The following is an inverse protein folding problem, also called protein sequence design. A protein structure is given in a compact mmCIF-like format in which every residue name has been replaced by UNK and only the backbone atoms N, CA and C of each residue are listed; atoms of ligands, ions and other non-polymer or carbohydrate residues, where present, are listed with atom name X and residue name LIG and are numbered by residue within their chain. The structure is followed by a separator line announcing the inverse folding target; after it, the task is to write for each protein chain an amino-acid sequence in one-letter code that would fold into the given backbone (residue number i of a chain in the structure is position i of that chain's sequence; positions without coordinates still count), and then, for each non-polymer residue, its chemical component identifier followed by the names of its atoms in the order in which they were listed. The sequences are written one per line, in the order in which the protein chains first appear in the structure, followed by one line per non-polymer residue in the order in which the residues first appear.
data_IF_814062319759
#
_entry.id   IF_814062319759
#
_cell.length_a   1.000
_cell.length_b   1.000
_cell.length_c   1.000
_cell.angle_alpha   90.00
_cell.angle_beta   90.00
_cell.angle_gamma   90.00
#
_symmetry.space_group_name_H-M   'P 1'
#
loop_
_entity.id
_entity.type
_entity.pdbx_description
1 polymer ?
#
# COMPACT_ATOMS: atom_id res chain seq x y z
N UNK A 1 1.93 11.44 11.19
CA UNK A 1 2.42 10.49 10.47
C UNK A 1 3.94 9.54 11.21
N UNK A 2 3.65 7.66 11.48
CA UNK A 2 4.71 7.26 12.55
C UNK A 2 5.15 6.08 11.75
N UNK A 3 5.55 6.39 10.34
CA UNK A 3 6.17 5.25 9.54
C UNK A 3 6.04 6.14 8.16
N UNK A 4 6.92 5.56 7.48
CA UNK A 4 7.28 6.14 6.18
C UNK A 4 7.41 4.94 4.75
N UNK A 5 6.66 4.76 4.09
CA UNK A 5 6.21 3.75 3.22
C UNK A 5 7.41 4.11 1.94
N UNK A 6 8.19 3.44 1.55
CA UNK A 6 9.19 3.77 0.43
C UNK A 6 8.97 2.46 -1.03
N UNK A 7 8.64 2.69 -2.02
CA UNK A 7 8.23 2.30 -3.45
C UNK A 7 9.30 2.87 -3.98
N UNK A 8 10.49 2.63 -4.71
CA UNK A 8 11.13 2.87 -5.47
C UNK A 8 11.68 4.28 -5.44
N UNK A 9 11.31 5.29 -5.83
CA UNK A 9 11.96 6.56 -5.72
C UNK A 9 10.65 7.33 -4.76
N UNK A 10 10.07 6.77 -5.28
CA UNK A 10 8.32 7.56 -4.03
C UNK A 10 9.10 7.04 -2.18
N UNK A 11 8.12 7.94 -1.57
CA UNK A 11 8.25 7.82 -0.45
C UNK A 11 6.38 8.35 -0.13
N UNK A 12 6.00 7.76 1.06
CA UNK A 12 4.61 8.53 1.40
C UNK A 12 5.03 7.93 2.88
N UNK A 13 4.44 9.50 4.00
CA UNK A 13 4.25 9.66 5.41
C UNK A 13 3.16 8.25 5.64
N UNK A 14 3.01 7.77 6.54
CA UNK A 14 1.72 6.70 6.71
C UNK A 14 1.50 6.82 8.28
N UNK A 15 0.63 6.20 8.42
CA UNK A 15 -0.08 5.89 10.20
C UNK A 15 -0.36 4.56 10.20
N UNK A 16 0.61 3.63 10.94
CA UNK A 16 0.88 2.35 11.42
C UNK A 16 -0.88 1.90 12.00
N UNK A 17 -1.54 2.84 12.73
CA UNK A 17 -2.70 2.50 13.13
C UNK A 17 -3.70 1.99 11.73
N UNK A 18 -3.47 2.84 10.79
CA UNK A 18 -4.48 2.87 9.70
C UNK A 18 -4.49 1.87 8.69
N UNK A 19 -2.53 1.75 8.26
CA UNK A 19 -2.46 0.64 7.66
C UNK A 19 -2.43 -0.99 7.55
N UNK A 20 -2.28 -0.96 9.35
CA UNK A 20 -2.20 -2.58 9.90
C UNK A 20 -4.11 -2.43 9.94
N UNK A 21 -4.38 -1.94 10.61
CA UNK A 21 -6.29 -1.76 10.26
C UNK A 21 -6.93 -2.79 9.09
N UNK A 22 -6.08 -2.31 7.60
CA UNK A 22 -6.47 -2.82 6.46
C UNK A 22 -5.83 -3.50 5.99
N UNK A 23 -4.44 -4.48 6.45
CA UNK A 23 -3.98 -5.18 5.75
C UNK A 23 -2.87 -6.29 7.25
N UNK A 24 -3.20 -7.76 6.82
CA UNK A 24 -2.42 -8.31 8.26
C UNK A 24 -1.04 -8.23 7.53
N UNK A 25 -0.96 -8.26 6.23
CA UNK A 25 0.35 -8.08 6.28
C UNK A 25 0.95 -7.12 6.63
N UNK A 26 0.90 -5.56 7.11
CA UNK A 26 0.97 -4.65 7.71
C UNK A 26 1.22 -4.84 8.75
N UNK A 27 -0.15 -5.45 9.12
CA UNK A 27 -0.07 -6.02 10.44
C UNK A 27 1.05 -6.80 11.61
N UNK A 28 1.09 -7.72 10.59
CA UNK A 28 2.54 -8.78 10.94
C UNK A 28 4.01 -8.34 10.98
N UNK A 29 3.80 -7.47 9.82
CA UNK A 29 5.27 -6.42 9.94
C UNK A 29 5.69 -5.36 11.19
N UNK A 30 4.08 -4.85 11.65
CA UNK A 30 4.80 -3.92 12.57
C UNK A 30 4.41 -3.98 13.96
N UNK A 31 3.72 -5.54 14.25
CA UNK A 31 3.23 -5.96 15.62
C UNK A 31 4.42 -6.94 15.96
N UNK A 32 5.30 -7.64 15.13
CA UNK A 32 6.43 -8.40 15.54
C UNK A 32 7.37 -7.83 16.31
N UNK A 33 8.36 -8.64 17.14
CA UNK A 33 9.22 -8.51 17.69
C UNK A 33 10.54 -8.48 17.12
N UNK A 34 10.23 -8.33 15.87
CA UNK A 34 11.70 -7.76 14.74
C UNK A 34 11.56 -6.19 14.86
N UNK A 35 12.60 -6.27 13.76
CA UNK A 35 13.34 -4.75 13.56
C UNK A 35 12.32 -3.67 13.17
N UNK A 36 11.64 -4.47 12.15
CA UNK A 36 10.49 -4.13 11.27
C UNK A 36 9.32 -3.33 12.01
N UNK A 37 8.86 -4.08 13.23
CA UNK A 37 8.13 -3.16 14.10
C UNK A 37 8.39 -1.99 14.61
N UNK A 38 9.39 -1.93 14.83
CA UNK A 38 10.04 -0.65 15.55
C UNK A 38 10.44 0.06 14.20
N UNK A 39 10.63 -0.28 13.30
CA UNK A 39 11.27 0.26 11.99
C UNK A 39 10.22 1.79 11.74
N UNK A 40 10.77 2.60 11.47
CA UNK A 40 9.83 3.89 11.09
C UNK A 40 9.73 4.07 9.67
N UNK A 41 10.56 2.94 8.96
CA UNK A 41 10.36 3.04 7.11
C UNK A 41 10.46 1.61 7.05
N UNK A 42 9.31 1.16 5.98
CA UNK A 42 9.09 0.24 5.48
C UNK A 42 9.03 0.52 4.18
N UNK A 43 10.13 -0.39 3.18
CA UNK A 43 10.33 -0.59 1.96
C UNK A 43 9.14 -1.90 1.46
N UNK A 44 8.97 -1.22 0.30
CA UNK A 44 8.41 -2.14 -0.81
C UNK A 44 8.83 -2.60 -2.00
N UNK A 45 9.53 -3.44 -1.98
CA UNK A 45 10.45 -4.27 -3.50
C UNK A 45 9.11 -4.48 -4.22
N UNK A 46 9.93 -4.48 -5.75
CA UNK A 46 9.41 -5.08 -6.62
C UNK A 46 7.64 -4.35 -7.12
N UNK A 47 7.45 -3.20 -6.67
CA UNK A 47 6.18 -2.93 -7.18
C UNK A 47 6.42 -1.24 -8.00
N UNK A 48 5.30 -1.20 -9.17
CA UNK A 48 5.12 -0.12 -9.39
C UNK A 48 4.70 0.66 -8.65
N UNK A 49 5.55 2.01 -8.23
CA UNK A 49 4.88 2.93 -6.64
C UNK A 49 3.69 3.35 -7.47
N UNK A 50 2.94 4.05 -8.62
CA UNK A 50 1.81 4.11 -8.73
C UNK A 50 0.86 3.06 -8.38
N UNK A 51 0.86 1.90 -9.00
CA UNK A 51 -0.11 0.79 -8.07
C UNK A 51 -0.53 0.98 -6.14
N UNK A 52 0.90 0.91 -5.77
CA UNK A 52 1.10 0.95 -4.80
C UNK A 52 0.35 2.06 -3.92
N UNK A 53 0.61 2.92 -4.65
CA UNK A 53 0.00 4.56 -4.22
C UNK A 53 -1.53 4.27 -4.13
N UNK A 54 -2.26 3.56 -4.99
CA UNK A 54 -3.76 3.72 -5.01
C UNK A 54 -4.05 2.47 -4.22
N UNK A 55 -3.55 1.55 -3.61
CA UNK A 55 -3.56 0.63 -2.37
C UNK A 55 -3.63 1.73 -1.29
N UNK A 56 -2.41 2.29 -1.16
CA UNK A 56 -2.09 2.99 0.13
C UNK A 56 -3.62 4.17 0.41
N UNK A 57 -3.70 4.62 -1.17
CA UNK A 57 -4.99 5.68 -0.95
C UNK A 57 -6.24 5.14 -0.55
N UNK A 58 -6.63 4.14 -1.48
CA UNK A 58 -7.41 3.25 -0.88
C UNK A 58 -7.77 2.72 0.90
N UNK A 59 -6.87 3.09 1.94
CA UNK A 59 -6.61 2.38 2.93
C UNK A 59 -7.29 3.86 3.78
N UNK A 60 -6.95 5.08 3.26
CA UNK A 60 -7.58 6.00 3.91
C UNK A 60 -8.73 6.70 3.00
N UNK A 61 -8.92 6.53 2.23
CA UNK A 61 -10.24 7.49 1.40
C UNK A 61 -11.24 6.33 0.59
N UNK A 62 -10.90 4.98 1.11
CA UNK A 62 -12.19 4.06 0.17
C UNK A 62 -12.14 4.08 -1.52
N UNK A 63 -11.16 4.56 -1.79
CA UNK A 63 -10.94 5.39 -3.24
C UNK A 63 -9.34 5.37 -3.49
N UNK A 64 -9.75 5.63 -4.72
CA UNK A 64 -8.35 5.50 -5.50
C UNK A 64 -8.58 6.19 -6.92
N UNK A 65 -7.93 7.13 -7.88
CA UNK A 65 -8.03 7.85 -9.26
C UNK A 65 -7.20 6.80 -10.28
N UNK A 66 -7.86 6.67 -11.48
CA UNK A 66 -7.12 6.01 -12.44
C UNK A 66 -6.02 6.89 -13.05
N UNK A 67 -4.99 6.76 -12.98
CA UNK A 67 -4.15 7.53 -13.54
C UNK A 67 -4.42 7.63 -15.14
N UNK A 68 -4.14 8.69 -16.22
CA UNK A 68 -4.53 9.09 -17.42
C UNK A 68 -3.89 8.21 -18.07
N UNK A 69 -2.72 7.57 -17.73
CA UNK A 69 -1.85 6.18 -18.72
C UNK A 69 -3.09 4.80 -18.69
N UNK A 70 -3.74 5.00 -17.72
CA UNK A 70 -4.44 3.77 -18.01
C UNK A 70 -6.54 4.48 -18.26
N UNK A 71 -6.25 5.37 -18.88
CA UNK A 71 -7.32 6.20 -19.51
C UNK A 71 -8.31 4.82 -20.67
N UNK A 72 -7.53 4.50 -21.54
CA UNK A 72 -7.66 3.24 -22.09
C UNK A 72 -8.23 2.00 -22.30
N UNK A 73 -7.90 1.71 -20.80
CA UNK A 73 -8.10 0.50 -20.31
C UNK A 73 -8.29 0.87 -19.34
N UNK A 74 -9.01 1.02 -17.78
CA UNK A 74 -8.79 0.91 -16.59
C UNK A 74 -8.71 0.60 -15.78
N UNK A 75 -9.86 -0.98 -16.45
CA UNK A 75 -10.15 -2.45 -15.65
C UNK A 75 -8.50 -3.14 -15.58
N UNK A 76 -7.58 -2.72 -16.31
CA UNK A 76 -6.21 -3.24 -16.00
C UNK A 76 -5.55 -2.43 -14.56
N UNK A 77 -5.53 -1.37 -15.02
CA UNK A 77 -5.41 -0.87 -13.81
C UNK A 77 -6.02 -1.21 -12.05
N UNK A 78 -6.88 -1.32 -12.47
CA UNK A 78 -7.68 -1.69 -11.13
C UNK A 78 -7.82 -3.30 -11.01
N UNK A 79 -7.26 -3.85 -11.92
CA UNK A 79 -6.63 -5.42 -11.92
C UNK A 79 -5.48 -5.76 -11.13
N UNK A 80 -4.60 -4.70 -11.58
CA UNK A 80 -3.53 -4.43 -10.77
C UNK A 80 -3.69 -4.17 -9.72
N UNK A 81 -4.07 -3.40 -9.28
CA UNK A 81 -4.33 -2.72 -7.87
C UNK A 81 -4.96 -4.09 -6.76
N UNK A 82 -6.28 -4.51 -7.19
CA UNK A 82 -6.55 -5.85 -6.82
C UNK A 82 -5.68 -6.76 -6.94
N UNK A 83 -4.65 -7.11 -7.57
CA UNK A 83 -3.22 -8.31 -7.19
C UNK A 83 -2.87 -7.76 -6.26
N UNK A 84 -2.46 -6.64 -6.69
CA UNK A 84 -1.36 -6.14 -5.26
C UNK A 84 -1.99 -6.11 -4.36
N UNK A 85 -3.53 -5.89 -3.68
CA UNK A 85 -4.43 -5.71 -2.29
C UNK A 85 -4.01 -7.30 -1.73
N UNK A 86 -4.26 -8.28 -3.04
CA UNK A 86 -4.24 -9.58 -1.91
C UNK A 86 -3.17 -10.09 -1.67
N UNK A 87 -1.58 -9.64 -2.38
CA UNK A 87 0.08 -10.07 -1.66
C UNK A 87 -0.11 -9.02 -0.76
N UNK A 88 -0.63 -8.21 -0.06
CA UNK A 88 -0.09 -7.37 0.46
C UNK A 88 -2.19 -7.78 2.00
N UNK A 89 -2.37 -8.60 2.06
CA UNK A 89 -4.02 -9.05 2.13
C UNK A 89 -4.70 -8.16 2.95
N UNK A 90 -5.20 -7.48 2.09
CA UNK A 90 -6.16 -6.06 2.37
C UNK A 90 -7.28 -6.61 2.26
N UNK A 91 -7.98 -6.08 3.26
CA UNK A 91 -9.74 -6.67 3.21
C UNK A 91 -10.39 -5.45 2.82
N UNK A 92 -11.15 -5.55 1.70
CA UNK A 92 -12.05 -5.00 0.89
C UNK A 92 -11.47 -3.79 0.05
N UNK A 93 -10.61 -4.62 -0.47
CA UNK A 93 -10.43 -3.38 -1.99
C UNK A 93 -11.14 -4.87 -3.43
#
# INVERSE_FOLDING_TARGET
SDCTITCGDHSWPAHKSIICAQSKHFMGAFSSPYVEANATKYKVDNEASEVFEAMLRHFYSRSYDVPDSYRRSPVTYHTKVHNLALRYDVQGL
#
